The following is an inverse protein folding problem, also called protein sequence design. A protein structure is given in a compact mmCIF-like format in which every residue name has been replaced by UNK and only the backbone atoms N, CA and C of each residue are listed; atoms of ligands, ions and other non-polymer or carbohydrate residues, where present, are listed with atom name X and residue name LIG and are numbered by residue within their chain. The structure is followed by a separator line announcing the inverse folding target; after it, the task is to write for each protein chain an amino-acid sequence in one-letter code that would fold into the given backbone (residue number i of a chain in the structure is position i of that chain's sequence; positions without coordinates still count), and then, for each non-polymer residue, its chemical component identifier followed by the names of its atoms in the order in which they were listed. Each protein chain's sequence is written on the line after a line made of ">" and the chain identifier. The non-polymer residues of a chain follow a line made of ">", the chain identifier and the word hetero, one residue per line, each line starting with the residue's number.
data_IF_708508973099
#
_entry.id   IF_708508973099
#
_cell.length_a   1.000
_cell.length_b   1.000
_cell.length_c   1.000
_cell.angle_alpha   90.00
_cell.angle_beta   90.00
_cell.angle_gamma   90.00
#
_symmetry.space_group_name_H-M   'P 1'
#
loop_
_entity.id
_entity.type
_entity.pdbx_description
1 polymer ?
#
# COMPACT_ATOMS: atom_id res chain seq x y z
N UNK A 1 -33.82 21.23 27.51
CA UNK A 1 -33.15 20.28 28.53
C UNK A 1 -31.83 19.77 28.54
N UNK A 2 -31.79 19.07 27.90
CA UNK A 2 -30.46 18.69 27.96
C UNK A 2 -29.51 18.74 27.05
N UNK A 3 -29.55 20.09 26.31
CA UNK A 3 -28.18 20.41 25.58
C UNK A 3 -27.28 20.53 25.70
N UNK A 4 -27.21 20.68 27.31
CA UNK A 4 -25.82 20.86 27.79
C UNK A 4 -24.85 19.70 27.41
N UNK A 5 -25.46 18.89 28.04
CA UNK A 5 -24.71 17.35 28.28
C UNK A 5 -24.27 16.82 26.36
N UNK A 6 -25.34 17.42 25.46
CA UNK A 6 -24.78 16.58 24.41
C UNK A 6 -23.88 17.68 23.53
N UNK A 7 -23.93 18.44 23.87
CA UNK A 7 -22.60 19.71 23.72
C UNK A 7 -21.41 19.49 24.04
N UNK A 8 -21.62 18.69 25.68
CA UNK A 8 -20.25 18.87 26.15
C UNK A 8 -19.62 17.40 25.65
N UNK A 9 -20.42 16.26 25.42
CA UNK A 9 -20.21 15.13 24.55
C UNK A 9 -19.39 15.27 23.44
N UNK A 10 -20.04 16.44 22.59
CA UNK A 10 -20.14 16.82 21.18
C UNK A 10 -18.25 17.30 21.56
N UNK A 11 -17.98 18.17 21.91
CA UNK A 11 -16.98 18.90 22.18
C UNK A 11 -15.87 17.50 23.06
N UNK A 12 -16.20 17.07 23.58
CA UNK A 12 -14.62 15.84 24.13
C UNK A 12 -14.96 14.90 22.73
N UNK A 13 -15.84 14.58 22.15
CA UNK A 13 -15.84 14.19 20.86
C UNK A 13 -14.45 14.58 19.69
N UNK A 14 -15.19 16.23 19.71
CA UNK A 14 -13.98 16.82 18.69
C UNK A 14 -12.74 16.62 18.99
N UNK A 15 -12.68 17.05 20.56
CA UNK A 15 -10.99 16.96 20.57
C UNK A 15 -10.00 15.57 20.21
N UNK A 16 -11.15 14.51 20.26
CA UNK A 16 -11.03 13.19 20.29
C UNK A 16 -10.67 12.76 18.94
N UNK A 17 -11.15 13.75 18.02
CA UNK A 17 -11.17 13.37 16.35
C UNK A 17 -9.90 14.00 15.77
N UNK A 18 -9.78 15.67 16.48
CA UNK A 18 -8.68 16.30 15.93
C UNK A 18 -7.63 15.62 16.38
N UNK A 19 -7.31 14.82 17.80
CA UNK A 19 -6.43 14.06 17.53
C UNK A 19 -6.03 12.68 17.21
N UNK A 20 -6.92 12.01 16.67
CA UNK A 20 -6.81 11.35 15.44
C UNK A 20 -6.35 11.51 13.91
N UNK A 21 -7.36 12.31 13.54
CA UNK A 21 -7.24 13.14 12.40
C UNK A 21 -5.22 13.37 12.29
N UNK A 22 -4.94 13.74 13.38
CA UNK A 22 -3.49 14.44 13.47
C UNK A 22 -2.61 13.17 13.43
N UNK A 23 -2.83 11.87 14.23
CA UNK A 23 -2.74 10.75 14.15
C UNK A 23 -2.38 10.09 12.72
N UNK A 24 -3.36 10.61 12.27
CA UNK A 24 -3.59 9.39 10.93
C UNK A 24 -2.69 10.32 9.75
N UNK A 25 -2.02 11.44 10.10
CA UNK A 25 -1.72 12.13 9.10
C UNK A 25 -2.54 12.87 8.38
N UNK A 26 -3.91 13.32 8.72
CA UNK A 26 -5.01 13.71 7.95
C UNK A 26 -5.30 13.17 7.43
N UNK A 27 -4.95 11.78 6.81
CA UNK A 27 -5.53 10.87 5.78
C UNK A 27 -7.01 10.49 5.79
N UNK A 28 -7.33 10.29 6.93
CA UNK A 28 -8.63 10.10 7.22
C UNK A 28 -9.94 10.53 7.51
N UNK A 29 -10.92 9.75 6.28
CA UNK A 29 -12.60 10.29 6.38
C UNK A 29 -12.50 9.45 7.53
N UNK A 30 -13.99 10.38 7.15
CA UNK A 30 -15.15 9.83 8.46
C UNK A 30 -14.85 7.98 8.70
N UNK A 31 -15.38 7.23 7.51
CA UNK A 31 -15.12 5.71 7.92
C UNK A 31 -13.85 5.65 8.73
N UNK A 32 -12.72 5.57 8.29
CA UNK A 32 -11.11 5.16 9.02
C UNK A 32 -11.54 6.27 10.41
N UNK A 33 -12.07 7.50 10.78
CA UNK A 33 -12.04 7.70 12.16
C UNK A 33 -12.60 7.28 12.70
N UNK A 34 -13.96 7.03 12.44
CA UNK A 34 -15.13 6.06 12.95
C UNK A 34 -14.48 4.68 13.68
N UNK A 35 -13.73 3.94 12.79
CA UNK A 35 -13.06 2.33 13.23
C UNK A 35 -11.76 3.00 14.49
N UNK A 36 -11.57 4.72 14.06
CA UNK A 36 -10.24 4.29 15.13
C UNK A 36 -10.57 5.05 16.46
N UNK A 37 -11.55 5.88 16.32
CA UNK A 37 -12.36 5.98 17.96
C UNK A 37 -12.91 4.69 18.09
N UNK A 38 -13.52 3.82 17.66
CA UNK A 38 -14.25 2.42 17.96
C UNK A 38 -12.59 1.83 18.66
N UNK A 39 -11.60 2.18 18.44
CA UNK A 39 -10.43 1.08 18.96
C UNK A 39 -10.03 1.72 20.46
N UNK A 40 -10.23 2.61 20.19
CA UNK A 40 -9.97 3.41 21.87
C UNK A 40 -11.01 3.31 22.60
N UNK A 41 -12.20 3.09 22.39
CA UNK A 41 -13.39 2.38 22.95
C UNK A 41 -14.51 3.30 22.80
N UNK A 42 -14.22 4.41 22.04
CA UNK A 42 -15.31 5.88 21.46
C UNK A 42 -16.37 5.18 20.80
N UNK A 43 -17.60 4.50 21.02
CA UNK A 43 -18.47 4.11 19.94
C UNK A 43 -19.72 5.09 19.62
N UNK A 44 -19.42 5.65 18.10
CA UNK A 44 -19.94 6.83 17.18
C UNK A 44 -20.28 6.51 16.56
N UNK A 45 -21.65 7.21 15.61
CA UNK A 45 -22.44 7.02 14.49
C UNK A 45 -21.94 8.12 13.47
N UNK A 46 -21.14 7.56 12.17
CA UNK A 46 -20.86 8.04 11.19
C UNK A 46 -21.28 9.50 10.72
N UNK A 47 -22.40 9.81 11.05
CA UNK A 47 -23.02 10.60 10.49
C UNK A 47 -22.74 12.12 12.11
N UNK A 48 -22.48 11.72 13.01
CA UNK A 48 -22.39 12.41 13.92
C UNK A 48 -20.69 13.05 13.86
N UNK A 49 -19.62 11.79 13.48
CA UNK A 49 -18.34 12.26 13.15
C UNK A 49 -18.31 13.13 11.92
N UNK A 50 -18.88 12.64 11.02
CA UNK A 50 -19.25 13.28 9.58
C UNK A 50 -19.13 15.22 10.17
N UNK A 51 -20.32 15.45 10.52
CA UNK A 51 -20.67 16.70 11.19
C UNK A 51 -19.66 17.19 11.84
N UNK A 52 -18.94 16.64 12.80
CA UNK A 52 -18.05 17.03 14.18
C UNK A 52 -16.76 17.79 12.87
N UNK A 53 -16.30 16.63 11.86
CA UNK A 53 -14.96 17.27 10.98
C UNK A 53 -15.58 17.88 10.21
N UNK A 54 -16.95 18.63 9.75
CA UNK A 54 -16.99 20.04 9.06
C UNK A 54 -17.45 20.78 9.64
N UNK A 55 -17.73 20.71 11.18
CA UNK A 55 -17.57 21.38 12.35
C UNK A 55 -15.96 22.33 12.71
N UNK A 56 -14.91 21.36 12.50
CA UNK A 56 -13.44 21.55 12.65
C UNK A 56 -13.07 21.76 11.77
N UNK A 57 -13.53 21.49 10.04
CA UNK A 57 -12.69 22.19 9.06
C UNK A 57 -12.17 20.99 8.83
N UNK A 58 -11.83 19.66 9.37
CA UNK A 58 -10.65 18.63 8.68
C UNK A 58 -11.43 18.11 7.89
N UNK A 59 -10.46 18.00 6.56
CA UNK A 59 -10.41 18.10 5.36
C UNK A 59 -9.45 17.16 5.02
N UNK A 60 -9.63 15.94 4.68
CA UNK A 60 -8.89 14.64 3.79
C UNK A 60 -8.44 15.09 2.53
N UNK A 61 -7.14 15.13 1.73
CA UNK A 61 -6.13 15.40 1.03
C UNK A 61 -6.73 14.64 -0.22
N UNK A 62 -7.86 15.11 -1.58
CA UNK A 62 -8.28 14.51 -2.52
C UNK A 62 -7.30 13.87 -3.13
N UNK A 63 -8.01 12.82 -4.23
CA UNK A 63 -6.95 12.21 -5.09
C UNK A 63 -6.52 13.15 -6.28
N UNK A 64 -5.91 13.19 -6.83
CA UNK A 64 -5.79 14.26 -8.32
C UNK A 64 -6.02 13.15 -9.20
N UNK A 65 -6.83 13.25 -10.47
CA UNK A 65 -7.22 12.12 -11.59
C UNK A 65 -5.43 12.50 -12.29
N UNK A 66 -5.05 11.39 -12.51
CA UNK A 66 -3.63 11.17 -13.44
C UNK A 66 -3.38 10.18 -13.44
N UNK A 67 -3.62 9.73 -14.91
CA UNK A 67 -3.48 8.21 -15.46
C UNK A 67 -2.11 8.31 -16.54
N UNK A 68 -0.89 8.10 -16.31
CA UNK A 68 0.08 7.46 -17.06
C UNK A 68 -0.22 6.28 -17.77
N UNK A 69 0.66 6.26 -18.76
CA UNK A 69 0.49 5.06 -19.53
C UNK A 69 1.79 4.88 -19.63
N UNK A 70 2.36 4.01 -19.40
CA UNK A 70 3.94 3.50 -18.92
C UNK A 70 4.56 2.06 -18.93
N UNK A 71 3.53 1.21 -19.35
CA UNK A 71 4.43 0.53 -19.86
C UNK A 71 4.24 0.15 -21.54
N UNK A 72 5.85 -0.56 -21.66
CA UNK A 72 6.19 -0.93 -23.21
C UNK A 72 6.37 -2.64 -22.84
N UNK A 73 5.75 -3.28 -22.85
CA UNK A 73 5.69 -4.47 -23.93
C UNK A 73 6.85 -4.81 -24.62
N UNK A 74 7.93 -5.91 -23.73
CA UNK A 74 8.64 -6.77 -24.62
C UNK A 74 7.84 -7.50 -25.82
N UNK A 75 8.00 -7.28 -27.30
CA UNK A 75 7.31 -8.25 -27.79
C UNK A 75 7.94 -9.09 -28.15
N UNK A 76 9.18 -9.58 -27.69
CA UNK A 76 10.17 -10.59 -28.03
C UNK A 76 9.82 -11.63 -26.30
N UNK A 77 9.67 -11.16 -25.57
CA UNK A 77 9.11 -11.76 -24.14
C UNK A 77 8.34 -12.87 -23.99
N UNK A 78 8.72 -13.95 -24.12
CA UNK A 78 7.87 -15.45 -23.40
C UNK A 78 7.43 -15.05 -21.80
N UNK A 79 5.91 -14.26 -21.69
CA UNK A 79 5.64 -14.15 -20.49
C UNK A 79 4.60 -15.21 -19.48
N UNK A 80 5.13 -15.29 -18.88
CA UNK A 80 4.84 -16.35 -17.58
C UNK A 80 3.14 -16.35 -17.68
N UNK A 81 2.24 -17.39 -17.65
CA UNK A 81 1.54 -17.96 -18.00
C UNK A 81 0.24 -16.68 -15.97
N UNK A 82 -0.83 -16.57 -16.16
CA UNK A 82 -1.48 -15.88 -15.65
C UNK A 82 -2.13 -16.93 -14.61
N UNK A 83 -1.72 -16.95 -13.74
CA UNK A 83 -2.00 -18.12 -12.76
C UNK A 83 -2.60 -17.42 -11.33
N UNK A 84 -2.59 -16.13 -11.40
CA UNK A 84 -3.42 -15.31 -9.86
C UNK A 84 -5.22 -15.33 -10.31
N UNK A 85 -5.58 -15.22 -11.41
CA UNK A 85 -6.70 -15.16 -11.91
C UNK A 85 -7.56 -16.40 -11.89
N UNK A 86 -6.89 -17.33 -11.60
CA UNK A 86 -7.20 -19.25 -11.17
C UNK A 86 -7.56 -19.29 -9.98
N UNK A 87 -6.49 -18.29 -8.92
CA UNK A 87 -6.37 -18.70 -7.50
C UNK A 87 -7.44 -18.16 -6.25
N UNK A 88 -7.82 -18.87 -5.58
CA UNK A 88 -8.76 -18.29 -4.82
C UNK A 88 -7.55 -17.29 -4.14
N UNK A 89 -8.77 -16.50 -3.20
CA UNK A 89 -8.01 -14.93 -2.76
C UNK A 89 -7.43 -15.46 -1.50
N UNK A 90 -6.25 -15.20 -1.48
CA UNK A 90 -5.19 -15.41 -0.12
C UNK A 90 -5.62 -15.09 1.15
N UNK A 91 -5.63 -16.57 2.10
CA UNK A 91 -6.16 -16.38 3.36
C UNK A 91 -4.87 -16.83 4.16
N UNK A 92 -3.99 -16.55 3.97
CA UNK A 92 -2.47 -16.71 5.02
C UNK A 92 -1.76 -15.87 4.23
N UNK A 93 -0.42 -15.28 4.86
CA UNK A 93 0.72 -14.81 4.72
C UNK A 93 1.17 -15.49 3.56
N UNK A 94 2.00 -14.84 2.59
CA UNK A 94 3.14 -15.28 1.99
C UNK A 94 2.35 -16.84 0.68
N UNK A 95 0.87 -16.16 0.18
CA UNK A 95 0.23 -17.24 -0.42
C UNK A 95 0.73 -16.71 -2.02
N UNK A 96 0.38 -14.98 -2.11
CA UNK A 96 1.07 -14.42 -3.23
C UNK A 96 1.28 -13.19 -2.80
N UNK A 97 2.25 -12.59 -3.36
CA UNK A 97 2.30 -11.46 -3.61
C UNK A 97 2.68 -10.85 -5.01
N UNK A 98 2.49 -9.29 -4.87
CA UNK A 98 2.55 -8.67 -6.14
C UNK A 98 3.32 -7.48 -6.20
N UNK A 99 3.66 -7.62 -7.46
CA UNK A 99 4.98 -6.58 -7.72
C UNK A 99 4.49 -5.33 -8.68
N UNK A 100 5.11 -4.32 -8.51
CA UNK A 100 4.86 -3.03 -9.46
C UNK A 100 5.90 -2.16 -9.46
N UNK A 101 6.36 -1.40 -10.51
CA UNK A 101 6.75 -0.44 -10.41
C UNK A 101 6.03 1.61 -11.01
N UNK A 102 6.29 1.93 -10.00
CA UNK A 102 5.84 3.28 -10.06
C UNK A 102 7.03 4.16 -10.62
N UNK A 103 6.54 5.59 -10.81
CA UNK A 103 7.83 6.53 -10.39
C UNK A 103 7.09 8.30 -10.14
N UNK A 104 7.82 8.75 -9.83
CA UNK A 104 7.42 9.89 -8.43
C UNK A 104 8.25 11.18 -9.07
N UNK A 105 7.95 12.75 -9.29
CA UNK A 105 8.53 13.29 -9.94
C UNK A 105 9.77 14.05 -8.32
N UNK A 106 10.65 14.27 -9.06
CA UNK A 106 11.30 15.01 -7.41
C UNK A 106 12.07 15.95 -8.38
N UNK A 107 13.10 17.44 -7.86
CA UNK A 107 14.03 18.01 -8.06
C UNK A 107 15.09 17.67 -9.67
N UNK A 108 15.55 16.86 -9.14
CA UNK A 108 16.22 15.58 -9.79
C UNK A 108 16.31 15.28 -10.99
N UNK A 109 14.46 15.16 -11.29
CA UNK A 109 14.01 14.33 -12.07
C UNK A 109 13.36 13.05 -11.61
N UNK A 110 13.22 11.75 -12.60
CA UNK A 110 12.04 10.91 -11.97
C UNK A 110 12.90 10.18 -10.55
N UNK A 111 12.22 9.89 -10.05
CA UNK A 111 12.68 8.23 -8.70
C UNK A 111 11.62 7.11 -9.29
N UNK A 112 12.39 6.07 -9.36
CA UNK A 112 11.87 4.82 -9.69
C UNK A 112 11.41 4.40 -8.56
N UNK A 113 9.99 3.82 -8.02
CA UNK A 113 9.94 2.91 -6.79
C UNK A 113 9.30 1.40 -7.42
N UNK A 114 10.06 0.73 -7.08
CA UNK A 114 9.64 -0.88 -7.12
C UNK A 114 9.05 -1.20 -5.57
N UNK A 115 8.17 -1.95 -5.56
CA UNK A 115 7.72 -3.03 -4.29
C UNK A 115 6.84 -4.02 -4.36
N UNK A 116 6.92 -4.64 -3.23
CA UNK A 116 6.02 -6.17 -3.36
C UNK A 116 5.32 -5.83 -2.34
N UNK A 117 4.41 -6.23 -2.44
CA UNK A 117 2.51 -6.01 -1.94
C UNK A 117 2.36 -7.68 -1.33
N UNK A 118 2.48 -8.31 -0.72
CA UNK A 118 1.62 -9.28 0.22
C UNK A 118 -0.16 -9.33 -0.12
N UNK A 119 -0.57 -10.10 -0.77
CA UNK A 119 -1.91 -9.80 -1.16
C UNK A 119 -2.68 -10.00 0.18
N UNK A 120 -2.65 -10.95 0.77
CA UNK A 120 -3.44 -11.30 2.20
C UNK A 120 -3.79 -9.92 2.94
N UNK A 121 -2.22 -9.53 3.69
CA UNK A 121 -2.74 -8.39 4.53
C UNK A 121 -2.19 -7.24 3.11
N UNK A 122 -1.84 -7.16 2.59
CA UNK A 122 -1.71 -5.88 1.76
C UNK A 122 -0.50 -5.25 2.55
N UNK A 123 0.49 -5.75 3.18
CA UNK A 123 1.49 -5.36 3.71
C UNK A 123 3.03 -4.95 2.88
N UNK A 124 3.16 -3.67 2.64
CA UNK A 124 4.48 -3.84 1.89
C UNK A 124 5.79 -4.75 2.18
N UNK A 125 6.05 -5.64 1.90
CA UNK A 125 7.25 -6.41 2.65
C UNK A 125 8.60 -6.05 2.25
N UNK A 126 8.59 -5.70 0.67
CA UNK A 126 9.91 -5.04 0.52
C UNK A 126 9.64 -3.84 -0.70
N UNK A 127 10.59 -2.89 -0.82
CA UNK A 127 10.71 -1.73 -1.63
C UNK A 127 12.14 -0.91 -1.61
N UNK A 128 11.96 -0.51 -3.07
CA UNK A 128 13.93 -0.21 -3.73
C UNK A 128 13.15 1.22 -4.66
N UNK A 129 14.01 2.23 -4.09
CA UNK A 129 14.00 3.43 -5.05
C UNK A 129 15.05 3.65 -5.79
N UNK A 130 15.34 3.72 -7.37
CA UNK A 130 16.48 4.38 -8.20
C UNK A 130 16.44 5.52 -8.45
N UNK A 131 17.38 6.00 -9.87
CA UNK A 131 17.03 6.59 -10.58
C UNK A 131 16.56 7.02 -12.27
N UNK A 132 16.71 5.20 -12.47
CA UNK A 132 16.53 4.18 -13.25
C UNK A 132 15.75 3.53 -13.26
N UNK A 133 15.15 2.82 -14.19
CA UNK A 133 14.00 1.51 -14.24
C UNK A 133 15.00 0.34 -14.75
N UNK A 134 16.21 0.58 -14.62
CA UNK A 134 17.06 -0.83 -14.42
C UNK A 134 16.66 -1.90 -13.64
N UNK A 135 16.57 -3.27 -14.51
CA UNK A 135 16.14 -4.65 -13.79
C UNK A 135 16.99 -4.99 -12.77
N UNK A 136 17.31 -4.19 -12.12
CA UNK A 136 18.23 -4.35 -10.87
C UNK A 136 17.12 -3.42 -9.23
N UNK A 137 16.61 -3.16 -9.58
CA UNK A 137 15.75 -2.17 -9.31
C UNK A 137 14.48 -3.26 -8.76
N UNK A 138 13.72 -4.26 -9.56
CA UNK A 138 12.69 -4.80 -8.90
C UNK A 138 13.41 -6.11 -7.90
N UNK A 139 14.25 -6.49 -8.43
CA UNK A 139 15.42 -7.52 -8.06
C UNK A 139 15.35 -7.14 -6.67
N UNK A 140 16.37 -5.62 -6.12
CA UNK A 140 16.58 -5.13 -4.72
C UNK A 140 15.38 -5.09 -4.16
N UNK A 141 14.07 -4.98 -4.49
CA UNK A 141 12.81 -4.50 -3.84
C UNK A 141 12.15 -5.92 -3.22
N UNK A 142 12.35 -7.19 -4.23
CA UNK A 142 12.01 -8.57 -4.28
C UNK A 142 13.23 -9.10 -2.87
N UNK A 143 14.75 -8.94 -3.18
CA UNK A 143 15.42 -8.97 -1.81
C UNK A 143 15.41 -8.68 -0.86
N UNK A 144 14.98 -7.31 -0.29
CA UNK A 144 14.28 -7.06 0.64
C UNK A 144 12.91 -7.38 1.19
N UNK A 145 12.01 -8.00 0.38
CA UNK A 145 11.14 -9.15 0.67
C UNK A 145 11.68 -10.38 1.38
N UNK A 146 12.38 -10.48 0.53
CA UNK A 146 12.86 -12.51 0.82
C UNK A 146 13.34 -11.92 2.62
N UNK A 147 13.87 -10.55 2.70
CA UNK A 147 14.77 -10.83 3.92
C UNK A 147 13.89 -10.48 5.48
N UNK A 148 12.51 -9.76 4.86
CA UNK A 148 11.66 -9.05 5.53
C UNK A 148 10.67 -10.86 5.77
N UNK A 149 10.47 -11.70 5.07
CA UNK A 149 10.03 -13.11 5.46
C UNK A 149 11.04 -14.07 5.37
N UNK A 150 12.56 -13.69 5.66
CA UNK A 150 13.25 -14.61 6.35
C UNK A 150 12.61 -15.31 7.08
N UNK A 151 12.44 -17.24 7.08
CA UNK A 151 12.45 -18.45 8.53
C UNK A 151 11.00 -18.96 7.95
N UNK A 152 10.33 -17.91 7.01
CA UNK A 152 8.80 -18.75 6.36
C UNK A 152 9.06 -19.30 5.35
N UNK A 153 7.97 -20.07 5.20
CA UNK A 153 8.48 -21.44 3.92
C UNK A 153 7.76 -20.68 2.80
N UNK A 154 8.59 -20.12 1.27
CA UNK A 154 7.81 -19.22 0.19
C UNK A 154 7.68 -20.69 -1.02
N UNK A 155 7.46 -21.91 -0.56
CA UNK A 155 7.61 -22.86 -1.58
C UNK A 155 6.79 -22.84 -2.50
N UNK A 156 5.75 -22.83 -2.06
CA UNK A 156 3.82 -22.67 -2.66
C UNK A 156 3.65 -20.78 -3.12
N UNK A 157 4.65 -20.00 -3.08
CA UNK A 157 4.72 -18.69 -3.61
C UNK A 157 4.52 -18.13 -4.72
N UNK A 158 3.21 -17.72 -5.10
CA UNK A 158 2.71 -17.21 -6.18
C UNK A 158 3.18 -15.81 -6.34
N UNK A 159 4.43 -15.38 -6.82
CA UNK A 159 4.61 -13.97 -7.49
C UNK A 159 4.38 -13.36 -8.42
N UNK A 160 3.28 -12.25 -8.46
CA UNK A 160 2.65 -12.13 -9.66
C UNK A 160 3.28 -10.29 -10.33
N UNK A 161 3.41 -10.21 -11.14
CA UNK A 161 3.80 -8.97 -11.91
C UNK A 161 3.02 -8.40 -13.42
N UNK A 162 3.21 -7.17 -13.32
CA UNK A 162 2.50 -7.10 -14.91
C UNK A 162 3.50 -7.82 -16.01
N UNK A 163 3.90 -7.47 -17.02
CA UNK A 163 4.70 -8.25 -18.64
C UNK A 163 6.05 -6.88 -18.95
N UNK A 164 6.09 -5.96 -17.72
CA UNK A 164 7.35 -5.28 -17.90
C UNK A 164 8.33 -5.86 -18.05
N UNK A 165 9.32 -5.85 -18.99
CA UNK A 165 11.01 -6.34 -19.39
C UNK A 165 11.48 -6.59 -18.27
N UNK A 166 11.52 -5.77 -16.98
CA UNK A 166 12.71 -6.27 -15.92
C UNK A 166 12.01 -7.58 -14.81
N UNK A 167 10.43 -7.78 -15.07
CA UNK A 167 9.91 -9.16 -14.59
C UNK A 167 10.43 -10.16 -15.56
N UNK A 168 10.25 -9.87 -17.41
CA UNK A 168 10.82 -11.14 -18.00
C UNK A 168 12.16 -11.02 -17.78
N UNK A 169 12.79 -10.82 -17.38
CA UNK A 169 14.16 -10.43 -17.54
C UNK A 169 14.55 -11.85 -16.52
N UNK A 170 15.69 -12.51 -17.28
CA UNK A 170 16.33 -13.79 -16.86
C UNK A 170 16.94 -14.05 -15.65
N UNK A 171 17.83 -12.35 -15.40
CA UNK A 171 18.24 -11.83 -13.62
C UNK A 171 16.93 -12.33 -12.65
N UNK A 172 15.72 -11.98 -13.35
CA UNK A 172 14.44 -11.63 -12.53
C UNK A 172 13.81 -13.53 -11.70
N UNK A 173 13.59 -13.76 -12.99
CA UNK A 173 13.55 -14.89 -13.27
C UNK A 173 14.05 -16.17 -12.51
N UNK A 174 15.51 -16.06 -12.53
CA UNK A 174 16.35 -16.84 -11.84
C UNK A 174 16.27 -16.78 -10.39
N UNK A 175 16.30 -15.06 -9.91
CA UNK A 175 15.79 -15.23 -8.37
C UNK A 175 14.62 -15.45 -7.64
N UNK A 176 13.58 -15.80 -8.49
CA UNK A 176 12.42 -16.54 -8.05
C UNK A 176 12.97 -18.01 -7.83
N UNK A 177 12.92 -18.70 -9.34
CA UNK A 177 13.47 -19.46 -9.15
C UNK A 177 14.13 -19.98 -8.35
N UNK A 178 15.26 -20.05 -7.98
CA UNK A 178 16.21 -20.22 -6.56
C UNK A 178 15.40 -19.91 -5.45
N UNK A 179 14.27 -19.49 -5.08
CA UNK A 179 13.32 -19.68 -3.90
C UNK A 179 12.68 -20.18 -4.25
N UNK A 180 12.30 -21.07 -5.49
CA UNK A 180 10.98 -22.16 -5.34
C UNK A 180 9.73 -20.88 -5.55
N UNK A 181 9.74 -19.96 -5.94
CA UNK A 181 8.58 -18.90 -6.55
C UNK A 181 7.91 -18.96 -7.60
N UNK A 182 6.80 -19.67 -7.74
CA UNK A 182 6.33 -19.68 -8.69
C UNK A 182 5.98 -18.15 -9.69
N UNK A 183 6.55 -18.05 -10.85
CA UNK A 183 6.12 -16.34 -11.55
C UNK A 183 4.59 -16.56 -12.23
N UNK A 184 3.93 -15.57 -11.98
CA UNK A 184 2.84 -15.34 -12.26
C UNK A 184 2.75 -13.74 -13.78
N UNK A 185 2.11 -13.47 -14.84
CA UNK A 185 2.32 -12.42 -15.19
C UNK A 185 1.17 -12.12 -15.63
N UNK A 186 0.22 -10.86 -15.37
CA UNK A 186 -0.97 -9.97 -15.79
C UNK A 186 -1.45 -10.89 -17.64
N UNK A 187 -2.87 -10.97 -17.92
CA UNK A 187 -3.46 -10.65 -19.34
C UNK A 187 -2.67 -9.45 -19.67
N UNK A 188 -2.52 -9.42 -20.88
CA UNK A 188 -2.39 -8.27 -21.73
C UNK A 188 -3.71 -7.03 -21.96
N UNK A 189 -3.46 -6.37 -21.07
CA UNK A 189 -4.71 -5.14 -20.57
C UNK A 189 -5.64 -5.52 -19.76
N UNK A 190 -5.28 -7.19 -19.11
CA UNK A 190 -6.34 -7.05 -17.88
C UNK A 190 -5.42 -6.16 -16.53
N UNK A 191 -5.91 -5.33 -16.26
CA UNK A 191 -6.03 -4.46 -15.08
C UNK A 191 -6.27 -4.81 -13.57
N UNK A 192 -6.92 -5.60 -13.60
CA UNK A 192 -7.71 -6.12 -12.21
C UNK A 192 -6.78 -7.20 -11.20
N UNK A 193 -5.69 -7.65 -11.78
CA UNK A 193 -5.04 -8.75 -11.45
C UNK A 193 -3.67 -7.96 -10.43
N UNK A 194 -3.71 -7.16 -10.75
CA UNK A 194 -2.81 -5.92 -10.54
C UNK A 194 -3.56 -4.61 -9.57
N UNK A 195 -4.31 -4.71 -9.28
CA UNK A 195 -5.61 -3.45 -8.47
C UNK A 195 -4.98 -3.16 -7.15
N UNK A 196 -4.38 -4.53 -6.46
CA UNK A 196 -3.71 -4.20 -4.89
C UNK A 196 -2.82 -2.66 -5.12
N UNK A 197 -1.72 -3.50 -5.68
CA UNK A 197 -0.54 -2.38 -5.62
C UNK A 197 -0.89 -1.09 -6.47
N UNK A 198 -1.61 -1.25 -7.57
CA UNK A 198 -2.04 0.10 -8.17
C UNK A 198 -3.13 0.98 -7.43
N UNK A 199 -3.56 0.72 -6.07
CA UNK A 199 -4.77 1.28 -5.63
C UNK A 199 -3.47 1.89 -3.96
N UNK A 200 -2.51 0.97 -3.87
CA UNK A 200 -1.49 1.54 -3.17
C UNK A 200 -0.41 2.65 -3.36
N UNK A 201 -0.08 2.22 -5.29
CA UNK A 201 0.64 3.46 -5.23
C UNK A 201 -0.20 4.48 -5.40
N UNK A 202 -1.43 4.73 -4.93
CA UNK A 202 -2.66 6.07 -5.88
C UNK A 202 -2.66 7.14 -4.45
N UNK A 203 -2.65 5.49 -3.67
CA UNK A 203 -2.50 6.17 -1.83
C UNK A 203 -1.21 6.83 -1.69
N UNK A 204 -0.20 6.64 -1.95
CA UNK A 204 0.82 6.47 -1.41
C UNK A 204 1.03 7.99 -2.15
N UNK A 205 1.19 8.01 -3.33
CA UNK A 205 0.72 9.56 -4.15
C UNK A 205 0.10 10.59 -3.35
N UNK A 206 -0.95 10.49 -2.66
CA UNK A 206 -1.90 11.51 -2.67
C UNK A 206 -1.82 11.45 -0.90
N UNK A 207 -1.33 10.15 -0.44
CA UNK A 207 -1.03 10.75 1.06
C UNK A 207 0.44 10.86 1.40
N UNK A 208 1.41 10.50 1.16
CA UNK A 208 2.89 10.21 1.29
C UNK A 208 3.05 12.25 1.01
N UNK A 209 2.82 12.49 -0.81
CA UNK A 209 3.30 13.31 -1.80
C UNK A 209 2.11 14.31 -1.92
N UNK A 210 1.30 13.81 -1.96
CA UNK A 210 0.25 15.08 -2.37
C UNK A 210 0.57 15.87 -3.55
N UNK A 211 0.57 17.43 -3.00
CA UNK A 211 1.25 18.29 -4.46
C UNK A 211 1.99 18.56 -4.03
N UNK A 212 3.51 18.22 -3.23
CA UNK A 212 4.85 18.79 -2.77
C UNK A 212 5.56 17.54 -4.00
N UNK A 213 6.55 18.28 -4.43
CA UNK A 213 7.29 17.39 -5.12
C UNK A 213 9.01 17.75 -4.54
N UNK A 214 9.36 16.70 -3.78
CA UNK A 214 10.79 16.71 -3.43
C UNK A 214 11.79 17.14 -4.11
N UNK A 215 12.89 17.83 -3.38
CA UNK A 215 13.77 18.62 -4.56
C UNK A 215 14.75 17.46 -4.92
N UNK A 216 14.87 16.60 -4.12
CA UNK A 216 16.09 15.23 -4.08
C UNK A 216 15.79 14.09 -4.47
N UNK A 217 15.75 13.19 -5.32
CA UNK A 217 16.12 11.82 -4.81
C UNK A 217 16.04 11.18 -3.65
N UNK A 218 17.13 11.42 -3.12
CA UNK A 218 17.08 11.25 -1.42
C UNK A 218 16.11 11.45 -0.59
N UNK A 219 15.61 13.05 -0.32
CA UNK A 219 14.77 13.47 -0.04
C UNK A 219 13.27 12.12 0.01
N UNK A 220 12.71 12.46 -1.46
CA UNK A 220 11.76 11.57 -1.31
C UNK A 220 11.86 10.01 -1.43
N UNK A 221 12.95 9.44 -0.93
CA UNK A 221 13.50 7.90 -0.40
C UNK A 221 13.12 8.20 0.84
N UNK A 222 13.21 9.31 1.67
CA UNK A 222 13.39 9.35 3.14
C UNK A 222 11.91 9.40 3.53
N UNK A 223 10.83 10.19 2.69
CA UNK A 223 9.52 10.64 2.64
C UNK A 223 9.02 8.97 2.79
N UNK A 224 9.18 8.01 1.44
CA UNK A 224 8.97 6.67 1.16
C UNK A 224 8.96 5.97 2.33
N UNK A 225 10.33 5.86 3.11
CA UNK A 225 10.51 4.84 4.31
C UNK A 225 9.94 5.56 5.51
N UNK A 226 9.45 6.73 5.45
CA UNK A 226 8.70 7.09 6.82
C UNK A 226 7.16 6.88 6.71
N UNK A 227 6.85 6.80 4.71
CA UNK A 227 5.32 6.23 4.93
C UNK A 227 5.17 5.07 5.40
N UNK A 228 6.11 4.22 4.32
CA UNK A 228 5.51 2.83 4.13
C UNK A 228 5.73 2.03 5.59
N UNK A 229 7.15 2.51 6.27
CA UNK A 229 7.74 1.96 7.73
C UNK A 229 7.05 2.54 8.90
N UNK A 230 6.75 3.46 8.93
CA UNK A 230 6.06 4.04 9.88
C UNK A 230 4.45 4.55 10.49
N UNK A 231 4.30 4.51 9.10
CA UNK A 231 2.54 4.79 8.58
C UNK A 231 1.97 3.69 8.26
N UNK A 232 2.17 2.96 6.86
CA UNK A 232 1.39 2.10 5.92
C UNK A 232 1.41 1.12 6.85
N UNK A 233 2.51 0.61 7.04
CA UNK A 233 2.22 -1.13 7.34
C UNK A 233 1.97 -0.88 8.76
N UNK A 234 1.97 -0.65 10.21
CA UNK A 234 1.84 0.08 11.54
C UNK A 234 1.02 0.21 11.64
N UNK A 235 0.17 1.12 11.10
CA UNK A 235 -1.27 2.24 11.50
C UNK A 235 -1.74 2.52 10.70
N UNK A 236 -2.03 2.08 9.45
CA UNK A 236 -3.03 3.06 8.56
C UNK A 236 -3.89 1.42 8.36
N UNK A 237 -5.47 2.54 8.50
CA UNK A 237 -6.37 0.91 8.45
C UNK A 237 -7.25 0.82 7.44
N UNK A 238 -7.06 -0.24 7.01
CA UNK A 238 -7.59 -0.66 5.20
C UNK A 238 -8.86 -0.99 5.55
N UNK A 239 -9.78 -0.62 5.23
CA UNK A 239 -11.23 -1.41 5.30
C UNK A 239 -11.60 -2.49 4.92
N UNK A 240 -10.78 -3.09 3.91
CA UNK A 240 -10.43 -4.78 3.05
C UNK A 240 -9.65 -5.63 4.50
N UNK A 241 -9.70 -5.20 5.16
CA UNK A 241 -8.96 -5.80 6.76
C UNK A 241 -9.72 -5.08 7.64
N UNK A 242 -10.75 -5.17 7.35
CA UNK A 242 -11.79 -5.19 9.06
C UNK A 242 -11.62 -3.70 9.89
N UNK A 243 -10.87 -2.76 9.29
CA UNK A 243 -10.06 -1.50 9.90
C UNK A 243 -9.17 -1.89 10.74
N UNK A 244 -7.93 -2.54 10.45
CA UNK A 244 -6.72 -2.88 10.62
C UNK A 244 -5.58 -2.30 10.01
N UNK A 245 -4.73 -2.54 10.46
CA UNK A 245 -3.55 -1.98 10.05
C UNK A 245 -2.56 -3.22 9.00
N UNK A 246 -1.91 -3.36 8.04
CA UNK A 246 -1.52 -4.59 7.48
C UNK A 246 -0.59 -5.53 8.80
N UNK A 247 0.00 -4.83 9.29
CA UNK A 247 0.58 -5.98 10.43
C UNK A 247 -0.09 -5.92 11.19
N UNK A 248 -1.03 -5.45 11.58
CA UNK A 248 -2.02 -5.82 12.92
C UNK A 248 -2.73 -7.12 12.37
N UNK A 249 -3.13 -7.21 10.93
CA UNK A 249 -4.28 -8.01 10.41
C UNK A 249 -3.03 -9.51 10.37
N UNK A 250 -1.60 -9.28 10.14
CA UNK A 250 -0.67 -10.06 10.25
C UNK A 250 -0.42 -10.86 11.72
N UNK A 251 -0.76 -10.34 12.41
CA UNK A 251 -0.88 -10.34 13.78
C UNK A 251 -1.98 -11.21 14.17
N UNK A 252 -3.19 -10.92 13.88
CA UNK A 252 -4.14 -11.39 14.41
C UNK A 252 -4.67 -12.69 14.19
N UNK A 253 -4.51 -12.76 13.05
CA UNK A 253 -4.03 -14.22 12.23
C UNK A 253 -3.11 -15.41 12.68
N UNK A 254 -2.36 -15.03 13.21
CA UNK A 254 -1.11 -15.57 14.10
C UNK A 254 -1.40 -16.64 15.21
N UNK A 255 -2.32 -15.66 15.92
CA UNK A 255 -3.12 -16.53 17.32
C UNK A 255 -3.93 -17.00 17.36
N UNK A 256 -4.85 -17.61 16.19
CA UNK A 256 -5.96 -18.24 16.07
C UNK A 256 -5.12 -19.44 15.02
#
# INVERSE_FOLDING_TARGET
>A
KPRGKRRQQDHLLACALGEEFTLSRQTYGSPRLVAALRQRGLRHGKNRVRRLMREQHLQVRQKRRFVPRTTQADKNSHPSPNLLGSQPVPTRPNQAWVTDITYLPTGEGWLYVAAEMDLYSRRIIGWDAGPSLATELPGSALQRALTTRRGHDLRDLLHHSDRGCQYTSHTFRHQLARQGITQSMSRAGNCYDNAAIESFWATLKTECFGTTIPDTRAHARTMLFDYIETFYNPMRLHSSLNFLSPLAFEKSTQLN
#
